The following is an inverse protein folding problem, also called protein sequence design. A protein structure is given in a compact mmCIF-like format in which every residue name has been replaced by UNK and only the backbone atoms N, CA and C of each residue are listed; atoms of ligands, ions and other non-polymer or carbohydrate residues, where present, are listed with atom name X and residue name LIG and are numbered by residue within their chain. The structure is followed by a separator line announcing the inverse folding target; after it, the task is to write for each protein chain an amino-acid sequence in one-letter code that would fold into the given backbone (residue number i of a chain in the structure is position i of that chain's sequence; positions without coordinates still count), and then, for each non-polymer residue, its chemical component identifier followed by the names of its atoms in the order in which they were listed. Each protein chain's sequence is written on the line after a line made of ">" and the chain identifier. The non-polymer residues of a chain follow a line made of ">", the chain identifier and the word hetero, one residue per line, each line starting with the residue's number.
data_IF_488954756373
#
_entry.id   IF_488954756373
#
_cell.length_a   1.000
_cell.length_b   1.000
_cell.length_c   1.000
_cell.angle_alpha   90.00
_cell.angle_beta   90.00
_cell.angle_gamma   90.00
#
_symmetry.space_group_name_H-M   'P 1'
#
loop_
_entity.id
_entity.type
_entity.pdbx_description
1 polymer ?
#
# COMPACT_ATOMS: atom_id res chain seq x y z
N UNK A 1 52.03 25.52 1.38
CA UNK A 1 50.66 25.67 1.96
C UNK A 1 49.06 25.68 1.52
N UNK A 2 49.02 24.30 1.40
CA UNK A 2 47.53 23.31 0.07
C UNK A 2 46.40 24.45 0.39
N UNK A 3 45.90 25.12 -0.53
CA UNK A 3 45.34 25.69 -0.89
C UNK A 3 43.18 24.91 -0.38
N UNK A 4 42.77 25.51 0.70
CA UNK A 4 41.64 25.23 1.24
C UNK A 4 40.04 25.17 0.29
N UNK A 5 40.10 24.41 -0.40
CA UNK A 5 38.55 24.15 -1.14
C UNK A 5 37.89 24.83 -0.41
N UNK A 6 36.91 25.95 -0.68
CA UNK A 6 35.55 25.95 -0.32
C UNK A 6 34.91 25.67 -0.57
N UNK A 7 34.09 24.92 -0.15
CA UNK A 7 32.81 24.09 -0.47
C UNK A 7 31.39 24.99 -0.69
N UNK A 8 31.48 25.16 -2.32
CA UNK A 8 30.25 26.45 -2.48
C UNK A 8 28.50 25.71 -2.26
N UNK A 9 27.94 26.62 -1.47
CA UNK A 9 26.44 26.34 -1.39
C UNK A 9 25.90 25.84 -2.71
N UNK A 10 25.49 24.52 -2.89
CA UNK A 10 24.97 24.10 -3.98
C UNK A 10 23.48 24.20 -4.07
N UNK A 11 23.20 25.12 -5.29
CA UNK A 11 21.30 25.55 -5.74
C UNK A 11 20.50 24.61 -5.24
N UNK A 12 19.42 24.80 -4.56
CA UNK A 12 18.24 23.62 -4.57
C UNK A 12 17.71 23.04 -5.62
N UNK A 13 18.10 23.33 -7.06
CA UNK A 13 17.95 22.94 -8.60
C UNK A 13 18.80 21.88 -8.70
N UNK A 14 20.32 22.35 -8.54
CA UNK A 14 21.14 21.09 -8.27
C UNK A 14 21.02 19.88 -7.47
N UNK A 15 20.64 20.35 -6.30
CA UNK A 15 20.28 18.53 -5.43
C UNK A 15 19.71 18.00 -6.18
N UNK A 16 17.90 18.93 -6.39
CA UNK A 16 17.33 18.08 -7.14
C UNK A 16 17.04 17.54 -8.27
N UNK A 17 18.30 17.52 -9.07
CA UNK A 17 18.57 17.21 -9.93
C UNK A 17 19.43 15.91 -10.48
N UNK A 18 20.04 16.09 -8.60
CA UNK A 18 20.92 14.75 -8.31
C UNK A 18 20.33 13.99 -7.35
N UNK A 19 18.83 14.05 -6.93
CA UNK A 19 17.87 13.30 -6.18
C UNK A 19 17.71 11.99 -6.65
N UNK A 20 17.74 11.89 -8.14
CA UNK A 20 16.71 10.67 -8.35
C UNK A 20 18.19 10.34 -9.51
N UNK A 21 18.27 9.09 -9.00
CA UNK A 21 19.55 8.48 -9.58
C UNK A 21 18.93 7.26 -11.04
N UNK A 22 18.68 7.49 -12.42
CA UNK A 22 17.80 6.34 -12.57
C UNK A 22 18.45 5.24 -12.90
N UNK A 23 20.01 5.05 -12.44
CA UNK A 23 20.74 3.99 -12.79
C UNK A 23 20.43 3.42 -11.65
N UNK A 24 19.79 3.75 -10.60
CA UNK A 24 19.48 2.83 -8.95
C UNK A 24 17.95 2.51 -9.33
N UNK A 25 17.33 2.72 -10.02
CA UNK A 25 15.63 2.39 -10.28
C UNK A 25 16.33 1.52 -11.69
N UNK A 26 16.66 1.61 -12.78
CA UNK A 26 16.74 0.72 -14.03
C UNK A 26 17.20 -0.59 -14.10
N UNK A 27 17.99 -0.88 -12.91
CA UNK A 27 17.98 -2.24 -12.21
C UNK A 27 17.17 -2.90 -11.79
N UNK A 28 16.26 -2.42 -11.37
CA UNK A 28 14.97 -3.11 -10.96
C UNK A 28 13.54 -3.39 -12.10
N UNK A 29 13.91 -2.80 -13.13
CA UNK A 29 12.71 -2.74 -14.24
C UNK A 29 13.41 -4.00 -15.24
N UNK A 30 12.02 -4.31 -15.34
CA UNK A 30 12.52 -6.19 -16.54
C UNK A 30 11.59 -5.36 -18.10
N UNK A 31 12.53 -5.33 -18.79
CA UNK A 31 11.58 -4.82 -20.52
C UNK A 31 11.00 -3.37 -20.04
N UNK A 32 11.77 -2.60 -18.70
CA UNK A 32 11.16 -1.01 -18.73
C UNK A 32 9.91 -0.95 -18.16
N UNK A 33 9.61 -2.23 -17.10
CA UNK A 33 7.99 -1.97 -16.18
C UNK A 33 8.94 -2.57 -15.10
N UNK A 34 8.39 -1.98 -13.93
CA UNK A 34 8.53 -2.77 -12.85
C UNK A 34 8.01 -3.90 -12.99
N UNK A 35 7.51 -4.49 -11.34
CA UNK A 35 6.96 -5.33 -10.71
C UNK A 35 5.14 -5.45 -11.01
N UNK A 36 5.02 -4.75 -10.83
CA UNK A 36 3.62 -3.55 -10.67
C UNK A 36 2.84 -3.99 -11.99
N UNK A 37 1.93 -4.58 -11.66
CA UNK A 37 0.78 -4.08 -12.71
C UNK A 37 -0.30 -3.67 -12.54
N UNK A 38 -0.46 -2.35 -13.07
CA UNK A 38 -1.23 -1.64 -12.68
C UNK A 38 -2.91 -1.93 -13.34
N UNK A 39 -2.86 -2.04 -14.35
CA UNK A 39 -4.12 -2.56 -15.10
C UNK A 39 -4.73 -4.00 -14.25
N UNK A 40 -3.75 -5.02 -14.12
CA UNK A 40 -4.53 -6.10 -12.77
C UNK A 40 -5.09 -5.72 -11.47
N UNK A 41 -4.52 -4.99 -10.89
CA UNK A 41 -5.00 -3.70 -10.05
C UNK A 41 -5.98 -3.08 -10.05
N UNK A 42 -6.62 -2.22 -11.20
CA UNK A 42 -7.57 -1.47 -11.69
C UNK A 42 -8.25 -2.74 -11.62
N UNK A 43 -8.37 -3.66 -12.77
CA UNK A 43 -9.74 -4.71 -12.48
C UNK A 43 -9.72 -5.59 -11.78
N UNK A 44 -9.36 -6.13 -10.90
CA UNK A 44 -9.46 -6.30 -9.43
C UNK A 44 -10.22 -5.35 -8.44
N UNK A 45 -9.90 -4.34 -8.70
CA UNK A 45 -10.44 -3.04 -7.17
C UNK A 45 -12.20 -2.92 -8.19
N UNK A 46 -11.94 -3.07 -9.68
CA UNK A 46 -13.16 -2.86 -10.27
C UNK A 46 -14.53 -4.02 -10.18
N UNK A 47 -13.63 -5.21 -10.18
CA UNK A 47 -14.43 -6.67 -10.58
C UNK A 47 -15.15 -6.79 -8.91
N UNK A 48 -14.41 -6.12 -7.97
CA UNK A 48 -15.34 -6.24 -6.48
C UNK A 48 -16.11 -4.98 -5.79
N UNK A 49 -16.53 -4.02 -6.84
CA UNK A 49 -17.52 -3.34 -6.42
C UNK A 49 -18.67 -3.94 -6.03
N UNK A 50 -19.38 -3.25 -5.30
CA UNK A 50 -20.78 -3.46 -4.77
C UNK A 50 -20.99 -5.09 -3.67
N UNK A 51 -19.96 -4.83 -3.22
CA UNK A 51 -20.32 -6.50 -2.19
C UNK A 51 -21.13 -6.18 -1.39
N UNK A 52 -21.53 -7.66 -1.05
CA UNK A 52 -22.98 -7.89 -0.46
C UNK A 52 -22.31 -7.53 1.41
N UNK A 53 -23.71 -7.28 2.13
CA UNK A 53 -23.08 -7.48 3.46
C UNK A 53 -22.64 -8.91 3.67
N UNK A 54 -23.29 -10.23 3.45
CA UNK A 54 -22.45 -11.42 4.10
C UNK A 54 -20.78 -11.29 3.46
N UNK A 55 -21.02 -11.23 2.25
CA UNK A 55 -19.54 -11.51 1.67
C UNK A 55 -18.53 -10.80 2.53
N UNK A 56 -18.55 -9.65 3.05
CA UNK A 56 -17.87 -8.47 3.94
C UNK A 56 -17.63 -9.03 5.70
N UNK A 57 -19.16 -9.48 5.80
CA UNK A 57 -19.00 -10.61 7.63
C UNK A 57 -18.31 -12.00 6.91
N UNK A 58 -18.20 -12.73 5.87
CA UNK A 58 -17.12 -13.34 5.60
C UNK A 58 -15.35 -13.59 5.81
N UNK A 59 -15.18 -11.70 5.15
CA UNK A 59 -14.11 -11.51 5.08
C UNK A 59 -13.90 -11.15 6.12
N UNK A 60 -14.19 -10.74 7.09
CA UNK A 60 -14.28 -10.51 8.15
C UNK A 60 -14.07 -11.56 9.15
N UNK A 61 -14.86 -12.80 9.04
CA UNK A 61 -14.46 -13.90 9.83
C UNK A 61 -13.29 -14.75 9.37
N UNK A 62 -12.81 -14.50 7.69
CA UNK A 62 -11.18 -14.53 8.01
C UNK A 62 -10.35 -14.42 8.21
N UNK A 63 -10.53 -13.14 8.40
CA UNK A 63 -9.02 -11.86 8.37
C UNK A 63 -8.71 -12.35 10.36
N UNK A 64 -9.75 -12.90 10.94
CA UNK A 64 -9.25 -13.61 12.06
C UNK A 64 -8.22 -14.94 12.46
N UNK A 65 -7.99 -15.00 10.86
CA UNK A 65 -7.39 -16.70 10.65
C UNK A 65 -5.89 -15.99 10.70
N UNK A 66 -5.27 -14.56 10.80
CA UNK A 66 -4.26 -13.67 10.95
C UNK A 66 -3.22 -14.34 9.80
N UNK A 67 -3.75 -14.37 8.49
CA UNK A 67 -3.12 -14.54 6.99
C UNK A 67 -2.95 -13.86 6.15
N UNK A 68 -2.40 -13.58 5.14
CA UNK A 68 -2.55 -12.77 4.07
C UNK A 68 -3.66 -12.83 3.55
N UNK A 69 -3.94 -11.48 3.45
CA UNK A 69 -5.69 -11.64 2.76
C UNK A 69 -5.39 -11.59 1.08
N UNK A 70 -6.40 -12.27 0.22
CA UNK A 70 -6.26 -12.10 -1.01
C UNK A 70 -6.74 -11.01 -1.60
N UNK A 71 -6.37 -10.13 -2.91
CA UNK A 71 -6.54 -9.35 -3.66
C UNK A 71 -7.98 -8.99 -3.40
N UNK A 72 -8.72 -9.98 -4.00
CA UNK A 72 -10.01 -9.95 -4.20
C UNK A 72 -11.05 -9.58 -2.92
N UNK A 73 -10.59 -10.08 -1.55
CA UNK A 73 -11.29 -9.26 -0.23
C UNK A 73 -10.73 -8.29 0.24
N UNK A 74 -9.44 -7.62 -0.27
CA UNK A 74 -9.47 -6.39 0.19
C UNK A 74 -9.83 -5.44 -0.92
N UNK A 75 -10.07 -5.72 -2.13
CA UNK A 75 -10.57 -4.89 -3.11
C UNK A 75 -12.23 -4.63 -2.44
N UNK A 76 -12.58 -5.75 -2.49
CA UNK A 76 -14.03 -5.78 -1.64
C UNK A 76 -14.46 -5.13 -0.12
N UNK A 77 -13.30 -4.96 0.75
CA UNK A 77 -13.44 -4.19 1.43
C UNK A 77 -13.49 -2.88 1.33
N UNK A 78 -12.50 -2.18 -0.05
CA UNK A 78 -12.20 -0.86 -0.36
C UNK A 78 -13.52 -0.32 -0.49
N UNK A 79 -14.59 -0.96 -1.37
CA UNK A 79 -15.68 -0.32 -1.61
C UNK A 79 -17.16 -0.69 -0.55
N UNK A 80 -16.55 -0.97 0.52
CA UNK A 80 -17.70 -0.96 1.96
C UNK A 80 -18.12 0.44 1.82
N UNK A 81 -19.41 1.42 1.42
CA UNK A 81 -19.90 2.71 1.98
C UNK A 81 -21.00 2.60 2.96
N UNK A 82 -21.24 1.40 3.58
CA UNK A 82 -22.19 1.33 4.46
C UNK A 82 -21.68 1.96 5.68
N UNK A 83 -22.03 2.10 6.75
CA UNK A 83 -21.69 3.22 8.00
C UNK A 83 -21.54 2.05 9.15
N UNK A 84 -22.51 1.14 9.03
CA UNK A 84 -22.75 0.13 10.38
C UNK A 84 -21.70 -1.13 10.00
N UNK A 85 -21.95 -1.12 8.63
CA UNK A 85 -20.61 -2.34 7.74
C UNK A 85 -19.15 -1.67 8.60
N UNK A 86 -18.75 -0.75 8.16
CA UNK A 86 -17.61 -0.13 7.67
C UNK A 86 -17.24 -0.47 9.54
N UNK A 87 -18.21 -0.08 10.60
CA UNK A 87 -18.24 -0.16 12.00
C UNK A 87 -17.65 -1.84 12.28
N UNK A 88 -18.30 -2.63 11.88
CA UNK A 88 -18.16 -3.85 12.09
C UNK A 88 -16.59 -4.08 11.86
N UNK A 89 -15.94 -4.00 10.48
CA UNK A 89 -14.93 -3.77 10.08
C UNK A 89 -13.60 -3.09 11.02
N UNK A 90 -14.07 -2.22 11.30
CA UNK A 90 -13.01 -1.21 12.37
C UNK A 90 -12.95 -1.75 13.95
N UNK A 91 -14.07 -2.34 14.18
CA UNK A 91 -14.18 -3.06 15.41
C UNK A 91 -12.76 -4.85 15.02
N UNK A 92 -13.28 -5.06 13.71
CA UNK A 92 -12.17 -6.64 13.87
C UNK A 92 -10.93 -6.24 13.34
N UNK A 93 -10.55 -4.79 12.84
CA UNK A 93 -9.39 -4.24 12.94
C UNK A 93 -8.75 -4.00 14.45
N UNK A 94 -9.62 -3.25 15.08
CA UNK A 94 -8.78 -3.08 16.57
C UNK A 94 -8.95 -4.78 17.44
N UNK A 95 -9.46 -5.54 17.31
CA UNK A 95 -9.78 -6.64 17.89
C UNK A 95 -8.36 -7.31 17.34
N UNK A 96 -7.92 -7.67 16.22
CA UNK A 96 -7.00 -7.89 15.39
C UNK A 96 -5.35 -7.38 16.02
N UNK A 97 -5.75 -5.66 15.82
CA UNK A 97 -4.26 -4.83 16.39
C UNK A 97 -3.98 -6.11 18.12
N UNK A 98 -4.56 -5.48 18.65
CA UNK A 98 -4.82 -5.88 19.71
C UNK A 98 -4.02 -7.77 20.04
N UNK A 99 -4.56 -8.47 19.72
CA UNK A 99 -4.40 -9.97 18.96
C UNK A 99 -3.15 -9.84 18.62
N UNK A 100 -2.87 -9.24 17.69
CA UNK A 100 -1.24 -9.30 17.01
C UNK A 100 -0.30 -8.42 17.62
N UNK A 101 -0.60 -7.17 18.00
CA UNK A 101 0.26 -6.03 18.96
C UNK A 101 0.47 -5.92 19.98
N UNK A 102 -0.47 -6.71 21.00
CA UNK A 102 -0.90 -6.22 22.24
C UNK A 102 -1.62 -4.43 22.61
N UNK A 103 -1.05 -3.99 23.23
CA UNK A 103 -1.12 -2.62 23.32
C UNK A 103 -0.23 -1.67 23.31
N UNK A 104 0.52 -2.04 22.15
CA UNK A 104 1.72 -1.20 21.75
C UNK A 104 1.71 -0.34 20.70
#
# INVERSE_FOLDING_TARGET
>A
MQETKTEGKRSVKEWKDNLVKQDEIDRYLVNGKDFIDDDAIEAEIEKNKNPSPERIRKIIKKAYEIKLMDSADVAALMHVTDPDLKEEIFTAAREIKTQVYDNR
#
